data_IF_720058604709
#
_entry.id   IF_720058604709
#
_cell.length_a   1.000
_cell.length_b   1.000
_cell.length_c   1.000
_cell.angle_alpha   90.00
_cell.angle_beta   90.00
_cell.angle_gamma   90.00
#
_symmetry.space_group_name_H-M   'P 1'
#
loop_
_entity.id
_entity.type
_entity.pdbx_description
1 polymer ?
#
# COMPACT_ATOMS: atom_id res chain seq x y z
N UNK A 1 23.59 -7.18 21.99
CA UNK A 1 23.61 -7.93 21.22
C UNK A 1 22.70 -8.83 20.45
N UNK A 2 22.10 -9.76 21.17
CA UNK A 2 20.73 -10.48 21.00
C UNK A 2 19.62 -9.56 21.27
N UNK A 3 19.19 -8.51 21.74
CA UNK A 3 18.14 -7.76 21.24
C UNK A 3 18.07 -7.41 20.30
N UNK A 4 18.83 -6.87 19.54
CA UNK A 4 19.40 -5.69 18.10
C UNK A 4 18.37 -7.31 17.16
N UNK A 5 18.97 -8.50 17.33
CA UNK A 5 18.53 -9.43 16.14
C UNK A 5 17.51 -9.79 16.39
N UNK A 6 16.75 -9.87 17.84
CA UNK A 6 15.46 -10.15 18.09
C UNK A 6 14.43 -9.42 17.05
N UNK A 7 14.90 -7.93 16.93
CA UNK A 7 14.49 -6.70 16.12
C UNK A 7 14.44 -6.78 15.07
N UNK A 8 15.59 -7.15 14.30
CA UNK A 8 15.55 -6.91 13.05
C UNK A 8 13.56 -7.42 12.00
N UNK A 9 13.55 -8.73 12.55
CA UNK A 9 12.30 -8.81 11.30
C UNK A 9 11.38 -8.04 12.08
N UNK A 10 11.37 -7.63 12.95
CA UNK A 10 10.04 -6.19 13.44
C UNK A 10 10.15 -5.46 12.61
N UNK A 11 11.62 -4.71 12.64
CA UNK A 11 11.43 -3.59 11.92
C UNK A 11 11.60 -3.83 10.37
N UNK A 12 11.13 -5.01 9.77
CA UNK A 12 11.09 -5.19 8.08
C UNK A 12 9.45 -5.42 8.23
N UNK A 13 8.92 -5.77 9.26
CA UNK A 13 7.82 -5.19 9.27
C UNK A 13 6.65 -3.74 9.41
N UNK A 14 7.41 -3.16 10.02
CA UNK A 14 6.96 -2.00 10.39
C UNK A 14 7.34 -1.39 9.56
N UNK A 15 8.55 -1.03 8.54
CA UNK A 15 8.80 -0.26 7.62
C UNK A 15 7.94 -0.80 6.13
N UNK A 16 7.27 -2.12 6.21
CA UNK A 16 6.56 -2.74 5.40
C UNK A 16 5.57 -1.86 5.52
N UNK A 17 4.82 -1.80 6.57
CA UNK A 17 3.37 -0.95 7.03
C UNK A 17 3.41 0.85 6.64
N UNK A 18 4.71 1.12 7.18
CA UNK A 18 5.02 2.67 6.67
C UNK A 18 4.83 2.52 4.47
N UNK A 19 5.41 2.15 4.58
CA UNK A 19 5.47 2.04 2.90
C UNK A 19 4.09 1.50 2.34
N UNK A 20 3.08 1.04 2.76
CA UNK A 20 2.21 0.64 2.30
C UNK A 20 1.43 1.62 2.54
N UNK A 21 1.04 2.28 3.76
CA UNK A 21 0.19 3.73 4.89
C UNK A 21 0.61 4.70 3.48
N UNK A 22 2.00 5.06 3.20
CA UNK A 22 2.34 5.97 2.24
C UNK A 22 1.71 5.68 0.90
N UNK A 23 2.25 4.70 0.12
CA UNK A 23 1.26 4.42 -1.16
C UNK A 23 0.10 4.29 -1.51
N UNK A 24 -0.68 4.35 0.16
CA UNK A 24 -2.57 4.37 -0.25
C UNK A 24 -2.63 6.11 -0.13
N UNK A 25 -2.38 6.46 0.90
CA UNK A 25 -2.55 7.89 0.65
C UNK A 25 -1.95 8.74 -0.22
N UNK A 26 -0.93 8.39 -0.90
CA UNK A 26 -0.43 9.50 -2.36
C UNK A 26 -1.24 9.16 -3.50
N UNK A 27 -1.61 7.51 -3.58
CA UNK A 27 -2.61 6.58 -4.63
C UNK A 27 -3.75 7.40 -3.95
N UNK A 28 -4.59 7.73 -3.05
CA UNK A 28 -5.82 8.05 -2.92
C UNK A 28 -5.85 9.62 -3.10
N UNK A 29 -4.72 10.60 -2.81
CA UNK A 29 -4.87 11.75 -3.12
C UNK A 29 -4.65 11.84 -4.90
N UNK A 30 -3.96 11.14 -5.53
CA UNK A 30 -3.80 11.62 -6.69
C UNK A 30 -5.31 11.01 -7.74
N UNK A 31 -5.46 10.22 -7.14
CA UNK A 31 -6.98 9.82 -7.70
C UNK A 31 -7.89 11.26 -7.73
N UNK A 32 -8.37 11.15 -6.20
CA UNK A 32 -8.96 12.50 -5.57
C UNK A 32 -8.61 13.53 -6.73
N UNK A 33 -7.02 13.97 -7.12
CA UNK A 33 -7.30 14.83 -7.70
C UNK A 33 -7.60 15.18 -9.39
N UNK A 34 -7.90 13.74 -9.54
CA UNK A 34 -8.20 13.59 -11.00
C UNK A 34 -7.47 12.99 -12.48
N UNK A 35 -5.98 12.36 -10.98
CA UNK A 35 -4.95 11.48 -12.27
C UNK A 35 -5.36 10.23 -12.63
N UNK A 36 -5.08 10.23 -13.63
CA UNK A 36 -5.35 8.57 -14.27
C UNK A 36 -4.13 7.65 -13.24
N UNK A 37 -5.29 6.29 -13.21
CA UNK A 37 -4.48 5.27 -12.51
C UNK A 37 -3.59 5.16 -12.58
N UNK A 38 -3.24 4.82 -14.14
CA UNK A 38 -1.52 4.34 -14.40
C UNK A 38 -0.75 5.37 -14.03
N UNK A 39 -0.68 6.42 -13.89
CA UNK A 39 0.04 7.53 -13.67
C UNK A 39 -0.04 7.82 -12.13
N UNK A 40 -0.88 7.44 -11.39
CA UNK A 40 -1.10 7.84 -9.91
C UNK A 40 -0.17 6.90 -9.71
N UNK A 41 -0.31 5.57 -10.23
CA UNK A 41 0.70 4.30 -9.62
C UNK A 41 1.85 4.55 -10.20
N UNK A 42 2.62 4.93 -11.31
CA UNK A 42 3.47 4.99 -11.55
C UNK A 42 4.36 6.40 -9.99
N UNK A 43 3.78 7.24 -10.28
CA UNK A 43 4.00 8.24 -9.25
C UNK A 43 4.38 7.85 -7.65
N UNK A 44 3.02 7.13 -7.25
CA UNK A 44 3.38 6.14 -6.39
C UNK A 44 4.38 4.60 -5.96
N UNK A 45 4.65 4.66 -7.12
CA UNK A 45 5.35 3.61 -6.84
C UNK A 45 7.15 3.75 -6.32
N UNK A 46 7.65 5.03 -7.49
CA UNK A 46 8.80 5.55 -6.78
C UNK A 46 8.54 6.31 -5.72
N UNK A 47 7.58 6.95 -5.14
CA UNK A 47 7.09 7.20 -3.70
C UNK A 47 7.34 6.51 -2.43
N UNK A 48 6.95 5.12 -2.91
CA UNK A 48 6.95 4.22 -1.92
C UNK A 48 8.06 4.22 -0.87
N UNK A 49 8.97 4.46 -1.41
CA UNK A 49 10.26 4.80 -0.57
C UNK A 49 11.16 2.86 0.06
N UNK A 50 10.65 1.43 -0.96
CA UNK A 50 10.87 0.59 -0.62
C UNK A 50 10.39 0.01 -2.35
N UNK A 51 11.94 -0.80 -2.20
CA UNK A 51 12.13 -1.18 -3.96
C UNK A 51 10.90 -2.68 -3.58
N UNK A 52 10.85 -3.24 -2.84
CA UNK A 52 10.21 -4.60 -2.93
C UNK A 52 8.42 -4.07 -3.42
N UNK A 53 8.29 -3.01 -2.45
CA UNK A 53 6.73 -2.64 -2.98
C UNK A 53 6.83 -1.67 -4.26
N UNK A 54 7.83 -0.86 -4.58
CA UNK A 54 7.65 -0.49 -6.11
C UNK A 54 7.53 -1.74 -6.93
N UNK A 55 8.51 -2.33 -6.67
CA UNK A 55 8.50 -3.71 -7.70
C UNK A 55 6.85 -4.10 -7.83
N UNK A 56 6.07 -4.22 -6.33
CA UNK A 56 5.00 -4.86 -6.62
C UNK A 56 3.95 -3.78 -7.60
N UNK A 57 4.20 -2.78 -7.05
CA UNK A 57 3.29 -1.57 -7.34
C UNK A 57 3.18 -1.69 -8.91
N UNK A 58 4.62 -1.83 -9.57
CA UNK A 58 4.91 -1.53 -11.49
C UNK A 58 4.32 -3.10 -12.02
N UNK A 59 4.19 -4.29 -10.83
CA UNK A 59 4.07 -5.62 -11.90
C UNK A 59 2.37 -5.21 -11.70
N UNK A 60 1.67 -4.50 -10.53
CA UNK A 60 0.24 -4.23 -10.86
C UNK A 60 0.03 -3.40 -12.12
N UNK A 61 0.61 -1.84 -12.21
CA UNK A 61 0.41 -0.81 -12.97
C UNK A 61 0.54 -2.07 -14.33
N UNK A 62 0.88 -2.94 -14.84
CA UNK A 62 1.50 -3.60 -16.19
C UNK A 62 0.38 -4.31 -16.28
N UNK A 63 -0.31 -5.31 -15.43
CA UNK A 63 -1.46 -6.19 -15.35
C UNK A 63 -2.71 -4.86 -15.62
N UNK A 64 -2.93 -4.10 -15.10
CA UNK A 64 -3.73 -3.06 -15.01
C UNK A 64 -3.87 -2.42 -16.69
N UNK A 65 -2.58 -2.31 -17.36
CA UNK A 65 -2.11 -1.43 -18.45
C UNK A 65 -2.87 -2.87 -19.66
N UNK A 66 -2.94 -3.66 -19.34
CA UNK A 66 -3.12 -5.34 -20.07
C UNK A 66 -4.42 -5.52 -20.16
N UNK A 67 -5.42 -4.96 -18.91
CA UNK A 67 -6.98 -4.95 -18.65
C UNK A 67 -7.06 -5.92 -17.80
N UNK A 68 -6.23 -6.33 -17.21
CA UNK A 68 -7.03 -6.78 -15.50
C UNK A 68 -7.59 -6.30 -15.25
N UNK A 69 -7.97 -6.60 -13.76
CA UNK A 69 -8.48 -5.78 -12.46
C UNK A 69 -7.23 -5.37 -11.65
N UNK A 70 -7.51 -4.45 -10.77
CA UNK A 70 -6.89 -4.22 -9.40
C UNK A 70 -6.31 -5.17 -8.98
N UNK A 71 -7.39 -6.43 -8.69
CA UNK A 71 -7.48 -6.86 -6.80
C UNK A 71 -6.32 -7.86 -7.34
N UNK A 72 -6.32 -8.55 -8.40
CA UNK A 72 -5.82 -9.75 -8.46
C UNK A 72 -4.47 -9.57 -8.83
N UNK A 73 -3.95 -8.67 -9.51
CA UNK A 73 -2.67 -8.70 -9.53
C UNK A 73 -1.76 -8.03 -8.20
N UNK A 74 -2.66 -7.28 -7.11
CA UNK A 74 -2.16 -6.83 -5.93
C UNK A 74 -2.22 -7.79 -4.78
N UNK A 75 -3.14 -9.03 -5.15
CA UNK A 75 -3.02 -9.76 -4.06
C UNK A 75 -2.21 -11.01 -4.22
N UNK A 76 -1.82 -10.98 -5.86
CA UNK A 76 0.05 -11.97 -6.14
C UNK A 76 0.89 -11.07 -5.50
N UNK A 77 0.65 -9.78 -5.60
CA UNK A 77 2.00 -9.42 -5.22
C UNK A 77 2.32 -9.87 -3.43
N UNK A 78 1.46 -10.55 -2.45
CA UNK A 78 1.34 -10.98 -1.12
C UNK A 78 1.98 -9.25 -0.35
N UNK A 79 2.13 -8.44 -0.81
CA UNK A 79 2.71 -7.23 -0.35
C UNK A 79 1.49 -6.17 0.73
N UNK A 80 0.39 -6.43 -0.04
CA UNK A 80 -0.11 -5.46 0.59
C UNK A 80 -1.00 -6.48 1.48
N UNK A 81 -1.56 -5.38 2.99
CA UNK A 81 -2.74 -6.40 3.33
C UNK A 81 -4.01 -6.59 2.79
N UNK A 82 -4.71 -7.87 3.23
CA UNK A 82 -6.30 -8.07 2.25
C UNK A 82 -6.61 -7.64 2.70
N UNK A 83 -7.20 -6.54 3.48
CA UNK A 83 -8.40 -5.48 4.01
C UNK A 83 -7.94 -4.16 2.83
N UNK A 84 -6.80 -4.23 2.42
CA UNK A 84 -6.28 -3.06 1.26
C UNK A 84 -7.07 -3.98 0.11
N UNK A 85 -6.65 -5.27 -0.29
CA UNK A 85 -6.80 -5.80 -1.70
C UNK A 85 -8.41 -5.79 -1.18
N UNK A 86 -9.05 -5.90 -0.75
CA UNK A 86 -10.62 -6.59 -0.86
C UNK A 86 -11.63 -4.44 -0.90
N UNK A 87 -11.13 -3.69 -0.37
CA UNK A 87 -11.39 -2.27 0.06
C UNK A 87 -11.26 -1.56 -1.45
N UNK A 88 -9.97 -2.24 -2.14
CA UNK A 88 -9.60 -1.63 -3.57
C UNK A 88 -10.65 -2.08 -4.72
N UNK A 89 -10.95 -3.61 -3.90
CA UNK A 89 -11.76 -4.19 -4.64
C UNK A 89 -13.83 -3.85 -4.69
N UNK A 90 -14.13 -3.55 -3.87
CA UNK A 90 -15.21 -2.47 -3.63
C UNK A 90 -15.16 -1.21 -4.63
N UNK A 91 -14.24 -0.86 -4.00
CA UNK A 91 -14.17 0.93 -4.53
C UNK A 91 -13.90 0.61 -6.60
N UNK A 92 -13.31 -0.25 -6.86
CA UNK A 92 -13.38 -0.71 -8.47
C UNK A 92 -14.90 -1.48 -8.90
N UNK A 93 -15.52 -1.98 -8.19
CA UNK A 93 -16.67 -2.30 -8.64
C UNK A 93 -17.96 -0.90 -8.53
N UNK A 94 -17.61 -0.48 -7.22
CA UNK A 94 -18.56 0.66 -7.26
C UNK A 94 -18.43 2.10 -7.85
N UNK A 95 -17.10 2.28 -8.61
CA UNK A 95 -15.95 3.42 -9.26
C UNK A 95 -15.85 4.35 -7.73
N UNK A 96 -16.54 4.30 -6.55
CA UNK A 96 -15.79 4.60 -5.67
C UNK A 96 -14.63 4.75 -4.60
N UNK A 97 -13.64 4.58 -5.98
CA UNK A 97 -11.86 4.57 -5.17
C UNK A 97 -11.48 5.30 -4.64
N UNK A 98 -11.78 6.61 -4.78
CA UNK A 98 -11.32 7.59 -3.96
C UNK A 98 -11.65 7.62 -2.21
N UNK A 99 -13.00 7.64 -2.36
CA UNK A 99 -13.40 7.40 -0.63
C UNK A 99 -13.04 5.92 -0.52
N UNK A 100 -12.67 4.50 -0.90
CA UNK A 100 -11.90 3.85 -0.59
C UNK A 100 -10.42 4.15 0.11
N UNK A 101 -9.75 4.38 -0.73
CA UNK A 101 -8.57 4.63 -0.68
C UNK A 101 -7.92 5.69 0.02
N UNK A 102 -9.27 6.66 1.09
CA UNK A 102 -9.13 7.65 1.91
C UNK A 102 -8.95 6.97 3.31
N UNK A 103 -10.16 5.92 3.16
CA UNK A 103 -10.51 5.05 4.14
C UNK A 103 -8.97 4.21 4.82
N UNK A 104 -8.84 3.44 3.43
CA UNK A 104 -7.44 2.88 3.55
C UNK A 104 -6.30 3.19 4.41
N UNK A 105 -6.16 4.71 3.31
CA UNK A 105 -4.77 5.70 4.24
C UNK A 105 -4.98 5.53 5.36
N UNK A 106 -5.96 6.26 6.22
CA UNK A 106 -6.43 6.44 7.31
C UNK A 106 -6.12 5.08 8.63
N UNK A 107 -6.72 3.61 7.87
CA UNK A 107 -6.48 2.37 8.60
C UNK A 107 -4.98 2.55 8.85
N UNK A 108 -4.56 2.40 7.56
CA UNK A 108 -3.04 2.15 7.08
C UNK A 108 -1.97 3.00 8.37
N UNK A 109 -2.40 4.19 8.24
CA UNK A 109 -1.92 5.24 9.31
C UNK A 109 -2.20 5.09 10.82
N UNK A 110 -3.05 4.04 11.46
CA UNK A 110 -3.24 3.93 12.45
C UNK A 110 -2.79 2.74 12.87
N UNK A 111 -2.28 1.78 11.46
CA UNK A 111 -1.37 0.47 11.89
C UNK A 111 -0.45 0.90 11.97
N UNK A 112 0.33 1.94 11.38
CA UNK A 112 1.74 2.32 11.34
C UNK A 112 2.56 2.43 13.02
N UNK A 113 1.36 3.88 13.13
CA UNK A 113 1.06 4.20 14.85
C UNK A 113 0.95 3.03 15.97
N UNK A 114 0.45 2.53 15.68
CA UNK A 114 0.57 1.10 16.79
C UNK A 114 1.69 0.36 16.81
N UNK A 115 1.84 0.37 15.03
CA UNK A 115 3.84 -0.79 15.11
C UNK A 115 4.74 0.33 15.57
N UNK A 116 4.78 1.20 15.68
CA UNK A 116 5.57 2.06 16.08
C UNK A 116 5.37 2.13 17.43
N UNK A 117 4.73 2.23 18.22
CA UNK A 117 4.25 2.27 19.71
C UNK A 117 4.90 1.22 20.32
N UNK A 118 4.60 -0.30 19.47
CA UNK A 118 4.93 -1.46 20.01
C UNK A 118 6.38 -1.26 19.57
N UNK A 119 7.14 -0.38 18.44
CA UNK A 119 8.37 -1.08 18.52
C UNK A 119 9.12 -0.27 19.49
N UNK A 120 8.77 1.12 20.29
CA UNK A 120 9.33 1.81 21.12
C UNK A 120 9.10 1.47 22.64
N UNK A 121 8.32 0.53 22.72
CA UNK A 121 7.53 -0.17 24.21
C UNK A 121 8.29 -1.44 24.62
N UNK A 122 8.54 -2.28 23.28
CA UNK A 122 9.38 -3.27 23.06
C UNK A 122 10.83 -3.04 23.31
#
# INVERSE_FOLDING_TARGET
>A
IDGVILRIPVLGAVMRKISVARFTRTLGTLIASGVSMLEAMDITARGSGNAVIEAAIVRVRNAVEAGRTIVDPLRETAVFPNMVVQMIGVGEQTGALDAMLQKIGDFCEEEVDTAVADLLTA
#
